data_IF_548017927548
#
_entry.id   IF_548017927548
#
_cell.length_a   1.000
_cell.length_b   1.000
_cell.length_c   1.000
_cell.angle_alpha   90.00
_cell.angle_beta   90.00
_cell.angle_gamma   90.00
#
_symmetry.space_group_name_H-M   'P 1'
#
loop_
_entity.id
_entity.type
_entity.pdbx_description
1 polymer ?
#
# COMPACT_ATOMS: atom_id res chain seq x y z
N UNK A 1 10.40 4.76 -21.19
CA UNK A 1 9.17 6.00 -20.90
C UNK A 1 9.39 6.89 -19.77
N UNK A 2 9.27 6.09 -18.29
CA UNK A 2 9.35 6.20 -17.16
C UNK A 2 10.61 6.99 -16.85
N UNK A 3 11.49 5.85 -17.03
CA UNK A 3 13.32 6.45 -16.91
C UNK A 3 13.80 7.20 -17.43
N UNK A 4 13.25 8.10 -18.16
CA UNK A 4 13.67 9.08 -19.65
C UNK A 4 12.13 10.48 -19.04
N UNK A 5 11.72 10.15 -17.99
CA UNK A 5 10.66 11.29 -17.78
C UNK A 5 11.16 11.63 -16.11
N UNK A 6 12.36 11.35 -15.65
CA UNK A 6 12.57 11.32 -14.38
C UNK A 6 11.90 11.43 -13.04
N UNK A 7 11.30 10.32 -13.03
CA UNK A 7 10.59 9.94 -11.86
C UNK A 7 11.53 9.10 -10.49
N UNK A 8 11.15 9.27 -9.58
CA UNK A 8 11.92 9.16 -8.75
C UNK A 8 10.79 8.13 -7.67
N UNK A 9 10.32 7.31 -8.41
CA UNK A 9 9.99 5.75 -8.19
C UNK A 9 9.02 5.02 -9.08
N UNK A 10 8.82 3.82 -8.42
CA UNK A 10 7.67 3.06 -9.19
C UNK A 10 6.97 2.33 -8.40
N UNK A 11 5.84 2.26 -8.61
CA UNK A 11 4.88 1.01 -8.10
C UNK A 11 3.77 0.07 -8.72
N UNK A 12 3.98 -0.96 -8.36
CA UNK A 12 3.45 -2.51 -9.33
C UNK A 12 2.36 -2.56 -8.24
N UNK A 13 1.01 -2.29 -9.01
CA UNK A 13 -0.21 -2.52 -8.33
C UNK A 13 -1.26 -3.61 -9.51
N UNK A 14 -2.15 -4.49 -8.62
CA UNK A 14 -2.97 -4.76 -9.63
C UNK A 14 -4.75 -4.36 -10.19
N UNK A 15 -4.52 -3.26 -9.95
CA UNK A 15 -5.78 -2.12 -10.53
C UNK A 15 -6.63 -2.62 -11.46
N UNK A 16 -6.58 -3.93 -11.96
CA UNK A 16 -6.93 -4.09 -13.38
C UNK A 16 -8.10 -5.82 -12.79
N UNK A 17 -7.37 -6.12 -11.74
CA UNK A 17 -7.67 -7.60 -10.93
C UNK A 17 -9.10 -7.01 -10.56
N UNK A 18 -10.23 -6.80 -11.18
CA UNK A 18 -11.84 -6.63 -10.44
C UNK A 18 -12.77 -7.36 -11.16
N UNK A 19 -13.87 -8.17 -10.17
CA UNK A 19 -13.61 -6.94 -9.07
C UNK A 19 -12.81 -7.18 -7.68
N UNK A 20 -12.35 -6.06 -7.03
CA UNK A 20 -11.26 -6.44 -6.13
C UNK A 20 -12.49 -7.42 -4.87
N UNK A 21 -11.63 -8.09 -3.89
CA UNK A 21 -11.82 -8.72 -3.03
C UNK A 21 -10.65 -8.37 -1.55
N UNK A 22 -11.47 -8.98 -0.73
CA UNK A 22 -10.55 -8.77 0.81
C UNK A 22 -9.78 -10.22 0.61
N UNK A 23 -9.93 -11.26 0.00
CA UNK A 23 -9.43 -12.80 0.32
C UNK A 23 -8.68 -13.40 -0.96
N UNK A 24 -7.33 -12.45 -1.56
CA UNK A 24 -6.61 -12.77 -2.47
C UNK A 24 -6.02 -14.25 -2.37
N UNK A 25 -6.33 -14.63 -3.54
CA UNK A 25 -5.38 -16.27 -4.03
C UNK A 25 -3.76 -16.04 -3.76
N UNK A 26 -3.59 -17.20 -3.90
CA UNK A 26 -2.02 -17.57 -3.77
C UNK A 26 -1.45 -17.11 -4.95
N UNK A 27 -2.24 -16.98 -6.40
CA UNK A 27 -2.16 -16.81 -7.90
C UNK A 27 -1.06 -15.37 -7.54
N UNK A 28 -2.25 -14.36 -7.46
CA UNK A 28 -1.96 -12.75 -7.02
C UNK A 28 -0.75 -13.02 -6.64
N UNK A 29 -0.35 -13.45 -5.50
CA UNK A 29 0.90 -13.10 -4.45
C UNK A 29 2.11 -13.62 -5.58
N UNK A 30 1.95 -14.69 -5.83
CA UNK A 30 3.04 -15.56 -6.94
C UNK A 30 3.20 -14.51 -8.26
N UNK A 31 2.45 -14.16 -8.71
CA UNK A 31 2.31 -13.99 -10.21
C UNK A 31 2.60 -11.84 -9.98
N UNK A 32 2.42 -11.48 -8.90
CA UNK A 32 2.75 -9.72 -7.97
C UNK A 32 4.51 -10.15 -7.55
N UNK A 33 4.86 -11.25 -7.43
CA UNK A 33 6.05 -11.41 -6.87
C UNK A 33 7.38 -11.39 -8.09
N UNK A 34 6.59 -12.31 -9.43
CA UNK A 34 7.51 -12.35 -10.40
C UNK A 34 7.37 -10.94 -11.10
N UNK A 35 6.64 -10.28 -11.00
CA UNK A 35 6.20 -9.20 -12.16
C UNK A 35 7.29 -8.19 -11.05
N UNK A 36 7.17 -7.90 -10.28
CA UNK A 36 7.39 -7.15 -8.96
C UNK A 36 9.74 -7.21 -9.04
N UNK A 37 9.72 -8.49 -9.27
CA UNK A 37 11.30 -9.21 -9.51
C UNK A 37 11.99 -8.81 -10.84
N UNK A 38 11.18 -8.90 -11.66
CA UNK A 38 11.24 -8.18 -13.08
C UNK A 38 11.63 -6.38 -13.23
N UNK A 39 10.73 -6.22 -12.38
CA UNK A 39 10.81 -4.34 -12.38
C UNK A 39 11.96 -4.15 -11.88
N UNK A 40 11.68 -4.48 -10.57
CA UNK A 40 13.43 -4.45 -9.92
C UNK A 40 14.51 -4.63 -10.40
N UNK A 41 14.70 -5.77 -11.56
CA UNK A 41 15.98 -6.08 -12.48
C UNK A 41 16.31 -5.01 -13.53
N UNK A 42 15.10 -4.50 -13.51
CA UNK A 42 14.70 -3.69 -15.23
C UNK A 42 14.93 -1.99 -14.41
N UNK A 43 14.83 -1.85 -13.29
CA UNK A 43 15.15 -0.12 -12.44
C UNK A 43 15.88 -0.72 -11.03
N UNK A 44 17.14 -1.04 -11.09
CA UNK A 44 17.52 -1.72 -10.09
C UNK A 44 18.36 -0.13 -9.05
N UNK A 45 18.26 1.25 -9.63
CA UNK A 45 18.81 1.78 -8.78
C UNK A 45 17.40 2.51 -8.80
N UNK A 46 16.50 2.85 -9.15
CA UNK A 46 15.14 3.50 -8.95
C UNK A 46 14.30 2.43 -7.52
N UNK A 47 14.18 3.51 -6.60
CA UNK A 47 13.13 2.88 -5.44
C UNK A 47 11.93 2.12 -6.17
N UNK A 48 11.18 0.63 -5.63
CA UNK A 48 10.55 0.28 -6.23
C UNK A 48 9.46 -0.37 -5.27
N UNK A 49 8.21 0.12 -5.29
CA UNK A 49 7.21 -0.71 -4.48
C UNK A 49 6.03 -1.75 -5.26
N UNK A 50 5.48 -1.99 -4.03
CA UNK A 50 4.04 -3.03 -4.56
C UNK A 50 2.60 -2.46 -3.82
N UNK A 51 1.89 -2.57 -4.11
CA UNK A 51 0.32 -2.74 -3.29
C UNK A 51 -0.89 -3.75 -4.02
N UNK A 52 -1.41 -4.45 -3.32
CA UNK A 52 -1.91 -5.05 -3.62
C UNK A 52 -3.39 -4.84 -2.91
N UNK A 53 -4.53 -4.66 -4.43
CA UNK A 53 -6.14 -4.16 -3.84
C UNK A 53 -6.80 -5.53 -3.69
N UNK A 54 -7.49 -5.38 -2.44
CA UNK A 54 -7.48 -4.45 -1.71
C UNK A 54 -7.30 -5.03 -0.34
N UNK A 55 -6.68 -3.64 0.48
CA UNK A 55 -5.98 -3.72 1.69
C UNK A 55 -5.27 -5.47 1.77
N UNK A 56 -4.45 -5.72 0.48
CA UNK A 56 -3.59 -7.05 1.30
C UNK A 56 -2.40 -7.28 1.53
N UNK A 57 -2.30 -5.88 2.22
CA UNK A 57 -1.27 -5.55 3.29
C UNK A 57 -0.19 -6.62 3.54
N UNK A 58 -0.55 -7.74 3.90
CA UNK A 58 0.36 -8.67 4.39
C UNK A 58 1.05 -9.33 3.11
N UNK A 59 -0.01 -9.62 2.11
CA UNK A 59 0.68 -10.28 0.80
C UNK A 59 1.43 -9.51 0.29
N UNK A 60 0.70 -8.22 0.18
CA UNK A 60 2.26 -7.09 -0.50
C UNK A 60 3.30 -6.60 0.36
N UNK A 61 3.80 -7.04 1.79
CA UNK A 61 5.01 -6.89 2.19
C UNK A 61 5.50 -8.55 1.88
N UNK A 62 4.88 -9.57 1.45
CA UNK A 62 5.66 -10.90 1.53
C UNK A 62 5.80 -10.76 0.33
N UNK A 63 5.20 -10.16 -0.40
CA UNK A 63 5.59 -10.23 -2.40
C UNK A 63 6.83 -9.04 -2.46
N UNK A 64 6.42 -7.96 -1.55
CA UNK A 64 7.76 -7.18 -1.32
C UNK A 64 9.16 -7.91 -1.19
N UNK A 65 9.35 -8.66 0.52
CA UNK A 65 10.35 -9.15 0.75
C UNK A 65 10.81 -10.01 -0.79
N UNK A 66 10.02 -11.14 -1.17
CA UNK A 66 10.11 -12.13 -2.14
C UNK A 66 10.98 -11.61 -3.36
N UNK A 67 10.48 -10.48 -3.79
CA UNK A 67 10.81 -9.66 -5.24
C UNK A 67 12.14 -8.73 -5.03
N UNK A 68 12.60 -8.31 -3.46
CA UNK A 68 13.21 -7.04 -3.30
C UNK A 68 13.00 -6.10 -3.79
N UNK A 69 11.21 -6.04 -4.12
CA UNK A 69 11.13 -4.27 -3.82
C UNK A 69 11.67 -3.59 -2.88
N UNK A 70 11.75 -2.14 -3.01
CA UNK A 70 12.05 -1.35 -1.24
C UNK A 70 10.66 -0.69 -0.38
N UNK A 71 9.56 -0.62 -0.67
CA UNK A 71 8.56 -0.60 0.02
C UNK A 71 7.19 -0.83 -0.37
N UNK A 72 6.29 -0.89 0.47
CA UNK A 72 4.74 -1.09 0.09
C UNK A 72 3.79 0.27 0.39
N UNK A 73 3.23 0.14 -0.34
CA UNK A 73 2.08 1.10 -0.38
C UNK A 73 0.89 0.23 0.67
N UNK A 74 -0.13 1.06 1.64
CA UNK A 74 -1.11 0.28 2.09
C UNK A 74 -2.05 0.71 2.18
N UNK A 75 -3.66 -0.17 2.50
CA UNK A 75 -4.57 0.62 2.18
C UNK A 75 -5.28 0.27 4.10
N UNK A 76 -6.15 1.65 4.78
CA UNK A 76 -6.64 1.48 6.20
C UNK A 76 -5.36 0.88 6.88
N UNK A 77 -4.34 1.65 6.75
CA UNK A 77 -3.06 1.09 8.38
C UNK A 77 -4.00 1.51 9.88
N UNK A 78 -3.82 3.10 9.39
CA UNK A 78 -4.92 3.78 10.00
C UNK A 78 -6.24 3.99 10.48
N UNK A 79 -6.92 3.97 11.36
CA UNK A 79 -8.99 3.75 11.11
C UNK A 79 -9.29 3.20 10.28
N UNK A 80 -10.60 2.87 10.54
CA UNK A 80 -11.16 1.68 9.62
C UNK A 80 -12.59 3.13 8.70
N UNK A 81 -12.25 2.22 7.42
CA UNK A 81 -13.32 3.14 6.36
C UNK A 81 -14.14 2.57 5.73
N UNK A 82 -15.23 3.46 4.73
CA UNK A 82 -15.78 1.99 3.95
C UNK A 82 -15.39 2.41 2.76
N UNK A 83 -14.86 1.16 1.73
CA UNK A 83 -14.13 1.50 0.01
C UNK A 83 -15.60 0.66 -0.67
N UNK A 84 -15.28 0.39 -2.00
CA UNK A 84 -16.18 -0.29 -2.90
C UNK A 84 -16.56 -1.45 -2.48
N UNK A 85 -15.55 -2.27 -1.39
CA UNK A 85 -15.65 -3.69 -1.24
C UNK A 85 -16.53 -3.89 0.17
N UNK A 86 -16.16 -2.86 0.61
CA UNK A 86 -17.07 -3.18 2.21
C UNK A 86 -15.56 -2.51 3.27
N UNK A 87 -16.57 -2.28 4.49
CA UNK A 87 -15.81 -1.79 5.64
C UNK A 87 -14.29 -2.24 6.02
N UNK A 88 -13.05 -1.59 5.29
CA UNK A 88 -11.54 -1.69 5.88
C UNK A 88 -11.52 -1.68 6.91
N UNK A 89 -10.77 -2.19 7.79
CA UNK A 89 -10.06 -2.22 9.54
C UNK A 89 -8.69 -1.60 9.35
N UNK A 90 -8.13 -1.16 10.32
CA UNK A 90 -7.24 -0.43 10.54
C UNK A 90 -6.34 -1.55 10.70
N UNK A 91 -4.94 -2.14 10.05
CA UNK A 91 -4.23 -3.32 10.39
C UNK A 91 -2.86 -3.15 11.16
N UNK A 92 -2.34 -1.82 11.60
CA UNK A 92 -0.89 -1.38 11.46
C UNK A 92 0.03 -2.34 12.47
N UNK A 93 -0.94 -2.71 13.71
CA UNK A 93 -0.69 -3.57 14.79
C UNK A 93 0.11 -4.76 13.80
N UNK A 94 -1.22 -5.50 13.48
CA UNK A 94 -0.90 -6.83 12.74
C UNK A 94 -0.27 -7.08 11.66
N UNK A 95 0.06 -5.73 10.75
CA UNK A 95 1.03 -5.98 9.70
C UNK A 95 2.37 -5.53 10.08
N UNK A 96 2.85 -4.79 11.05
CA UNK A 96 4.01 -4.33 11.43
C UNK A 96 4.85 -5.80 12.53
N UNK A 97 3.80 -6.49 12.94
CA UNK A 97 4.35 -7.61 13.44
C UNK A 97 4.65 -8.90 12.45
N UNK A 98 3.77 -9.11 11.57
CA UNK A 98 4.14 -9.57 10.49
C UNK A 98 5.04 -9.55 9.51
N UNK A 99 5.38 -7.94 9.89
CA UNK A 99 6.95 -7.58 8.67
C UNK A 99 7.83 -8.03 9.45
N UNK A 100 8.07 -8.23 11.09
CA UNK A 100 9.21 -8.24 11.66
C UNK A 100 9.28 -9.71 11.84
N UNK A 101 8.10 -10.46 12.15
CA UNK A 101 7.86 -12.21 11.83
C UNK A 101 8.82 -12.91 10.47
N UNK A 102 8.59 -12.10 9.61
CA UNK A 102 9.22 -12.44 8.06
C UNK A 102 10.93 -11.95 7.98
N UNK A 103 11.25 -10.85 8.94
CA UNK A 103 12.51 -10.08 8.80
C UNK A 103 12.59 -9.07 7.02
N UNK A 104 10.83 -8.73 7.48
CA UNK A 104 11.15 -7.83 6.35
C UNK A 104 11.26 -6.28 6.60
N UNK A 105 11.63 -6.02 8.04
CA UNK A 105 11.95 -4.48 8.61
C UNK A 105 12.55 -3.52 7.85
N UNK A 106 13.56 -3.58 6.60
CA UNK A 106 13.85 -3.45 6.20
C UNK A 106 13.01 -2.88 4.68
N UNK A 107 11.92 -3.28 4.49
CA UNK A 107 10.81 -2.31 3.77
C UNK A 107 10.14 -1.53 4.16
N UNK A 108 9.80 -0.69 3.83
CA UNK A 108 9.14 0.68 3.76
C UNK A 108 7.84 0.52 3.99
N UNK A 109 6.97 1.14 5.07
CA UNK A 109 5.72 1.03 4.98
C UNK A 109 4.98 2.82 4.55
N UNK A 110 4.51 3.17 3.20
CA UNK A 110 3.62 4.28 3.05
C UNK A 110 2.34 3.87 3.19
N UNK A 111 1.54 4.91 4.22
CA UNK A 111 0.25 4.74 4.38
C UNK A 111 -0.66 5.73 3.19
N UNK A 112 -1.35 4.62 2.81
CA UNK A 112 -2.84 6.01 2.39
C UNK A 112 -3.43 6.72 3.80
N UNK A 113 -4.26 7.75 3.69
CA UNK A 113 -4.47 8.38 4.51
C UNK A 113 -5.44 9.27 4.14
N UNK A 114 -6.75 9.39 4.14
CA UNK A 114 -8.39 9.41 4.04
C UNK A 114 -7.89 9.10 1.84
N UNK A 115 -7.91 8.19 1.91
CA UNK A 115 -7.95 7.80 0.62
C UNK A 115 -9.62 8.12 -0.35
N UNK A 116 -9.16 8.71 -1.22
CA UNK A 116 -10.36 9.40 -2.31
C UNK A 116 -11.47 8.29 -2.51
N UNK A 117 -11.38 7.26 -2.76
CA UNK A 117 -12.24 5.80 -3.13
C UNK A 117 -12.91 5.29 -1.63
N UNK A 118 -12.98 5.81 -0.80
CA UNK A 118 -13.63 5.68 0.20
C UNK A 118 -14.01 6.83 1.23
N UNK A 119 -15.28 6.50 2.28
CA UNK A 119 -16.08 7.21 2.54
C UNK A 119 -15.46 6.90 3.68
N UNK A 120 -15.20 8.26 4.55
CA UNK A 120 -14.99 8.40 5.60
C UNK A 120 -15.79 9.01 7.05
N UNK A 121 -16.78 8.41 6.76
CA UNK A 121 -18.43 8.98 7.89
C UNK A 121 -17.67 8.44 9.14
N UNK A 122 -16.96 7.11 9.72
CA UNK A 122 -16.63 6.94 10.52
C UNK A 122 -15.91 7.65 11.34
N UNK A 123 -14.56 8.68 10.49
CA UNK A 123 -13.79 9.45 11.26
C UNK A 123 -14.14 10.64 11.04
N UNK A 124 -15.44 11.23 10.45
CA UNK A 124 -15.63 12.45 10.12
C UNK A 124 -14.78 13.64 10.89
N UNK A 125 -14.88 13.35 12.30
CA UNK A 125 -14.27 14.12 13.16
C UNK A 125 -12.40 14.14 13.40
N UNK A 126 -12.11 13.21 12.63
CA UNK A 126 -10.93 12.92 12.54
C UNK A 126 -9.97 13.57 11.10
N UNK A 127 -9.32 14.97 10.81
CA UNK A 127 -8.86 15.88 9.91
C UNK A 127 -7.54 14.86 9.30
N UNK A 128 -7.11 15.39 8.23
CA UNK A 128 -6.23 15.00 7.35
C UNK A 128 -5.05 14.85 8.65
N UNK A 129 -5.02 15.94 8.98
CA UNK A 129 -3.66 15.88 9.75
C UNK A 129 -3.13 15.28 11.10
N UNK A 130 -4.62 15.14 11.67
CA UNK A 130 -4.31 14.29 12.91
C UNK A 130 -4.62 12.53 12.30
N UNK A 131 -5.04 12.01 11.35
CA UNK A 131 -5.13 10.56 10.24
C UNK A 131 -3.70 10.90 9.74
N UNK A 132 -2.61 11.67 9.22
CA UNK A 132 -0.94 11.75 9.46
C UNK A 132 -0.77 11.79 10.60
N UNK A 133 -0.65 12.16 11.57
CA UNK A 133 0.11 12.49 13.04
C UNK A 133 -0.30 10.86 13.55
N UNK A 134 -1.48 10.02 13.66
CA UNK A 134 -1.69 8.98 13.92
C UNK A 134 -1.02 7.97 13.34
N UNK A 135 -0.47 7.76 11.57
CA UNK A 135 -0.19 7.41 11.29
C UNK A 135 1.57 6.87 11.48
N UNK A 136 2.38 8.36 11.82
CA UNK A 136 3.38 8.54 12.19
C UNK A 136 3.64 7.79 13.60
N UNK A 137 2.70 7.98 14.43
CA UNK A 137 2.31 7.52 15.82
C UNK A 137 2.34 5.98 15.67
N UNK A 138 1.58 5.39 14.68
CA UNK A 138 1.43 3.82 14.57
C UNK A 138 2.92 3.47 13.33
N UNK A 139 3.70 4.07 13.59
CA UNK A 139 5.57 3.48 12.83
C UNK A 139 4.87 3.85 11.49
N UNK A 140 3.98 4.27 10.60
CA UNK A 140 4.36 4.02 9.38
C UNK A 140 5.95 5.09 8.79
N UNK A 141 6.60 4.24 7.81
CA UNK A 141 7.48 5.21 7.07
C UNK A 141 7.56 7.09 6.31
N UNK A 142 5.89 6.72 5.77
CA UNK A 142 5.86 7.83 5.00
C UNK A 142 4.37 7.95 5.08
N UNK A 143 3.11 8.90 4.47
CA UNK A 143 2.13 8.79 4.23
C UNK A 143 1.65 9.07 2.52
N UNK A 144 0.86 8.25 1.98
CA UNK A 144 -0.04 8.49 0.59
C UNK A 144 -1.26 9.61 1.14
N UNK A 145 -1.12 10.58 0.38
CA UNK A 145 -2.53 11.30 0.21
C UNK A 145 -2.65 12.04 -1.16
N UNK A 146 -3.98 11.39 -1.39
CA UNK A 146 -4.49 10.80 -2.66
C UNK A 146 -5.69 12.33 -3.50
N UNK A 147 -5.69 13.16 -2.17
CA UNK A 147 -7.15 14.24 -2.61
C UNK A 147 -8.20 13.51 -2.58
N UNK A 148 -9.19 14.66 -2.29
CA UNK A 148 -10.67 13.40 -2.47
C UNK A 148 -11.33 12.78 -3.55
N UNK A 149 -11.00 13.29 -5.08
CA UNK A 149 -11.16 12.62 -6.28
C UNK A 149 -10.06 12.33 -6.83
N UNK A 150 -9.91 11.84 -7.91
CA UNK A 150 -9.29 11.50 -9.10
C UNK A 150 -9.76 13.04 -10.16
N UNK A 151 -8.58 14.17 -10.42
CA UNK A 151 -8.91 14.68 -11.17
C UNK A 151 -10.12 16.05 -10.59
N UNK A 152 -9.90 16.06 -9.32
CA UNK A 152 -10.68 17.43 -9.20
C UNK A 152 -9.33 18.07 -8.32
N UNK A 153 -9.63 19.50 -8.72
CA UNK A 153 -9.25 20.38 -8.10
C UNK A 153 -9.78 21.08 -6.86
#
# INVERSE_FOLDING_TARGET
MYRAAGVDGLIVENMHDRPYTFDVGAEVTAAMAVICASVKQACPTLPTGVQILCAANQQALAVALASGVDFIRVEAFVFSHVADEGILNACAGNLLRYRKQIGAEHIQVFADIKKKHSAHTLTADVTVADTAKAAEFFLADGVVLTGTATGSE
#
